data_IF_556738188767
#
_entry.id   IF_556738188767
#
_cell.length_a   1.000
_cell.length_b   1.000
_cell.length_c   1.000
_cell.angle_alpha   90.00
_cell.angle_beta   90.00
_cell.angle_gamma   90.00
#
_symmetry.space_group_name_H-M   'P 1'
#
loop_
_entity.id
_entity.type
_entity.pdbx_description
1 polymer ?
#
# COMPACT_ATOMS: atom_id res chain seq x y z
N UNK A 1 1.17 11.30 6.91
CA UNK A 1 0.88 12.48 6.52
C UNK A 1 -0.61 11.87 7.48
N UNK A 2 -1.00 13.08 8.35
CA UNK A 2 -2.38 13.16 9.16
C UNK A 2 -3.41 13.55 7.34
N UNK A 3 -4.70 12.46 7.16
CA UNK A 3 -5.41 12.94 6.10
C UNK A 3 -6.24 14.18 6.88
N UNK A 4 -6.58 15.27 5.57
CA UNK A 4 -7.16 16.24 6.20
C UNK A 4 -9.07 16.13 6.19
N UNK A 5 -9.26 15.90 7.38
CA UNK A 5 -10.89 15.33 7.35
C UNK A 5 -11.70 17.15 6.62
N UNK A 6 -12.99 16.54 6.09
CA UNK A 6 -14.01 17.47 5.68
C UNK A 6 -13.90 18.66 6.28
N UNK A 7 -13.96 18.69 7.62
CA UNK A 7 -14.18 20.47 8.24
C UNK A 7 -12.68 20.83 7.75
N UNK A 8 -11.85 20.02 8.01
CA UNK A 8 -10.25 21.10 7.85
C UNK A 8 -10.17 21.27 6.25
N UNK A 9 -10.30 20.42 5.54
CA UNK A 9 -10.52 20.79 3.93
C UNK A 9 -11.85 21.73 3.72
N UNK A 10 -12.91 21.99 4.32
CA UNK A 10 -13.56 23.22 4.21
C UNK A 10 -13.08 24.57 4.83
N UNK A 11 -12.60 24.39 5.74
CA UNK A 11 -11.88 25.79 6.49
C UNK A 11 -10.81 26.02 6.01
N UNK A 12 -10.17 25.55 5.04
CA UNK A 12 -8.69 25.62 3.87
C UNK A 12 -9.80 26.27 2.99
N UNK A 13 -10.60 25.73 2.16
CA UNK A 13 -11.04 26.35 1.16
C UNK A 13 -12.15 27.44 1.26
N UNK A 14 -12.59 27.78 2.19
CA UNK A 14 -13.10 28.56 3.12
C UNK A 14 -11.78 30.40 3.97
N UNK A 15 -10.91 29.57 4.01
CA UNK A 15 -9.98 30.72 4.10
C UNK A 15 -9.70 30.76 5.68
N UNK A 16 -10.12 29.97 6.14
CA UNK A 16 -10.72 29.27 7.91
C UNK A 16 -9.38 29.16 8.92
N UNK A 17 -8.63 28.15 7.46
CA UNK A 17 -7.77 27.23 8.37
C UNK A 17 -6.33 27.15 7.53
N UNK A 18 -5.11 27.19 8.05
CA UNK A 18 -4.10 27.24 7.19
C UNK A 18 -3.88 25.58 7.34
N UNK A 19 -3.68 24.29 6.37
CA UNK A 19 -2.90 23.24 6.75
C UNK A 19 -1.49 22.93 6.83
N UNK A 20 -1.51 21.97 7.91
CA UNK A 20 -0.10 22.11 8.53
C UNK A 20 0.95 21.80 7.68
N UNK A 21 1.18 21.09 6.23
CA UNK A 21 2.12 20.64 5.52
C UNK A 21 2.37 21.89 4.22
N UNK A 22 1.74 22.97 4.68
CA UNK A 22 1.93 23.88 3.41
C UNK A 22 3.11 24.36 3.75
N UNK A 23 3.92 24.43 2.90
CA UNK A 23 5.50 24.89 2.92
C UNK A 23 5.69 26.74 2.71
N UNK A 24 6.63 27.25 3.30
CA UNK A 24 6.90 28.99 3.25
C UNK A 24 6.92 29.01 1.73
N UNK A 25 6.30 29.92 1.56
CA UNK A 25 6.13 30.56 0.22
C UNK A 25 5.54 29.57 -0.92
N UNK A 26 4.06 28.82 -0.68
CA UNK A 26 3.32 27.50 -1.20
C UNK A 26 2.19 28.61 -0.95
N UNK A 27 1.69 28.86 -2.27
CA UNK A 27 0.36 29.57 -2.40
C UNK A 27 -0.49 28.47 -2.18
N UNK A 28 -2.04 28.46 -1.68
CA UNK A 28 -3.07 27.30 -1.76
C UNK A 28 -3.12 27.03 -3.11
N UNK A 29 -2.88 27.47 -4.26
CA UNK A 29 -3.36 26.70 -5.97
C UNK A 29 -2.09 25.86 -6.08
N UNK A 30 -1.06 26.17 -5.51
CA UNK A 30 0.84 24.90 -5.36
C UNK A 30 0.06 24.30 -4.45
N UNK A 31 -0.34 23.81 -3.32
CA UNK A 31 -0.37 23.02 -2.44
C UNK A 31 -1.37 21.87 -3.20
N UNK A 32 -2.42 22.75 -3.71
CA UNK A 32 -3.71 21.98 -4.02
C UNK A 32 -2.84 21.18 -4.96
N UNK A 33 -2.54 21.69 -6.22
CA UNK A 33 -1.93 21.02 -7.35
C UNK A 33 -1.04 20.12 -6.93
N UNK A 34 0.10 20.30 -5.46
CA UNK A 34 0.95 19.18 -5.75
C UNK A 34 0.02 17.96 -4.71
N UNK A 35 -1.09 18.03 -3.88
CA UNK A 35 -1.55 17.17 -3.85
C UNK A 35 -2.27 16.63 -4.37
N UNK A 36 -3.24 16.95 -5.53
CA UNK A 36 -3.64 15.91 -6.91
C UNK A 36 -2.55 15.67 -7.54
N UNK A 37 -1.60 16.12 -7.87
CA UNK A 37 -0.43 15.67 -8.70
C UNK A 37 -0.02 14.03 -7.48
N UNK A 38 0.04 14.29 -6.68
CA UNK A 38 0.53 12.99 -5.60
C UNK A 38 -0.46 12.09 -5.82
N UNK A 39 -1.90 12.30 -5.58
CA UNK A 39 -3.24 11.50 -5.21
C UNK A 39 -3.32 10.96 -7.08
N UNK A 40 -3.16 11.63 -8.16
CA UNK A 40 -2.54 11.09 -9.65
C UNK A 40 -1.87 9.84 -9.71
N UNK A 41 -0.86 10.38 -9.17
CA UNK A 41 0.62 9.58 -9.46
C UNK A 41 -0.21 7.84 -8.83
N UNK A 42 -0.64 8.19 -7.22
CA UNK A 42 -0.97 6.59 -6.41
C UNK A 42 -1.25 6.01 -7.63
N UNK A 43 -2.92 6.75 -8.15
CA UNK A 43 -3.75 6.47 -9.21
C UNK A 43 -3.43 5.55 -10.27
N UNK A 44 -2.42 6.18 -10.73
CA UNK A 44 -1.73 5.71 -12.40
C UNK A 44 -1.27 4.40 -11.68
N UNK A 45 0.02 4.71 -10.59
CA UNK A 45 0.61 3.44 -10.50
C UNK A 45 -0.46 2.38 -10.05
N UNK A 46 -1.41 2.64 -9.44
CA UNK A 46 -2.84 1.51 -8.92
C UNK A 46 -3.14 0.89 -10.45
N UNK A 47 -3.91 1.67 -11.40
CA UNK A 47 -4.15 1.88 -12.35
C UNK A 47 -3.23 0.52 -13.42
N UNK A 48 -1.75 1.28 -13.55
CA UNK A 48 -1.07 0.54 -14.12
C UNK A 48 -0.55 -1.25 -13.87
N UNK A 49 -0.26 -1.18 -12.46
CA UNK A 49 -0.53 -2.70 -11.67
C UNK A 49 -2.06 -2.95 -11.88
N UNK A 50 -3.13 -2.95 -11.97
CA UNK A 50 -4.20 -3.41 -12.11
C UNK A 50 -4.38 -3.70 -14.03
N UNK A 51 -3.87 -2.67 -14.79
CA UNK A 51 -3.38 -3.68 -16.15
C UNK A 51 -2.78 -4.11 -16.22
N UNK A 52 -1.50 -4.39 -15.55
CA UNK A 52 -0.52 -5.77 -15.51
C UNK A 52 -0.98 -6.87 -15.06
N UNK A 53 -1.91 -6.96 -14.27
CA UNK A 53 -2.44 -7.85 -13.38
C UNK A 53 -3.60 -8.91 -14.13
N UNK A 54 -4.75 -8.39 -15.08
CA UNK A 54 -5.42 -8.46 -16.14
C UNK A 54 -4.59 -8.91 -17.56
N UNK A 55 -3.37 -8.45 -17.24
CA UNK A 55 -2.73 -8.61 -18.92
C UNK A 55 -2.22 -10.36 -18.26
N UNK A 56 -1.49 -10.43 -17.17
CA UNK A 56 -1.38 -11.69 -17.02
C UNK A 56 -2.34 -12.76 -16.74
N UNK A 57 -3.51 -12.36 -16.43
CA UNK A 57 -4.45 -13.38 -16.53
C UNK A 57 -4.70 -13.59 -17.84
N UNK A 58 -5.21 -12.49 -18.78
CA UNK A 58 -5.57 -13.19 -20.01
C UNK A 58 -4.82 -13.81 -20.41
N UNK A 59 -3.42 -13.67 -20.43
CA UNK A 59 -2.27 -14.82 -21.15
C UNK A 59 -2.79 -16.10 -20.46
N UNK A 60 -2.62 -16.19 -19.27
CA UNK A 60 -2.89 -17.21 -19.04
C UNK A 60 -4.50 -18.42 -19.12
N UNK A 61 -5.19 -17.58 -19.11
CA UNK A 61 -6.34 -17.97 -20.04
C UNK A 61 -6.29 -18.43 -21.54
N UNK A 62 -5.26 -17.55 -22.33
CA UNK A 62 -4.84 -17.78 -23.66
C UNK A 62 -4.12 -19.23 -24.01
N UNK A 63 -3.42 -19.55 -22.77
CA UNK A 63 -2.18 -20.59 -22.69
C UNK A 63 -3.51 -21.70 -22.33
N UNK A 64 -4.18 -21.34 -21.52
CA UNK A 64 -5.39 -22.79 -20.96
C UNK A 64 -5.89 -23.33 -22.38
N UNK A 65 -6.93 -22.17 -22.90
CA UNK A 65 -7.82 -22.46 -24.21
C UNK A 65 -6.65 -23.04 -25.23
N UNK A 66 -5.88 -22.58 -25.55
CA UNK A 66 -4.77 -23.55 -26.59
C UNK A 66 -4.48 -24.51 -26.37
N UNK A 67 -3.87 -25.47 -25.06
CA UNK A 67 -4.03 -26.33 -24.82
C UNK A 67 -5.22 -27.12 -24.71
N UNK A 68 -6.00 -26.78 -23.96
CA UNK A 68 -7.17 -27.20 -23.89
C UNK A 68 -8.24 -27.70 -25.76
N UNK A 69 -8.22 -26.86 -26.16
CA UNK A 69 -8.96 -26.71 -27.64
C UNK A 69 -7.74 -28.00 -27.97
N UNK A 70 -6.64 -27.99 -28.13
CA UNK A 70 -5.91 -29.12 -28.80
C UNK A 70 -6.01 -30.46 -28.40
N UNK A 71 -7.25 -30.76 -27.11
CA UNK A 71 -6.79 -32.21 -26.01
C UNK A 71 -8.42 -32.46 -26.34
N UNK A 72 -9.33 -31.67 -26.69
CA UNK A 72 -10.51 -32.00 -26.46
C UNK A 72 -11.57 -32.37 -27.52
N UNK A 73 -10.63 -32.75 -28.70
CA UNK A 73 -11.31 -32.75 -29.74
C UNK A 73 -10.49 -34.48 -30.45
N UNK A 74 -10.27 -35.07 -29.83
CA UNK A 74 -10.46 -36.95 -30.12
C UNK A 74 -10.66 -37.83 -28.95
N UNK A 75 -11.59 -38.50 -28.83
CA UNK A 75 -11.26 -39.64 -28.32
C UNK A 75 -11.36 -40.11 -27.18
N UNK A 76 -11.65 -39.10 -26.56
CA UNK A 76 -12.26 -39.40 -25.11
C UNK A 76 -11.00 -39.85 -23.39
N UNK A 77 -10.13 -39.77 -23.90
CA UNK A 77 -8.85 -40.03 -22.83
C UNK A 77 -8.19 -39.05 -22.08
N UNK A 78 -8.03 -39.05 -20.75
CA UNK A 78 -6.73 -38.38 -19.87
C UNK A 78 -6.00 -37.56 -20.42
N UNK A 79 -5.82 -36.44 -19.11
CA UNK A 79 -4.65 -35.27 -19.28
C UNK A 79 -3.66 -35.70 -19.65
N UNK A 80 -2.55 -35.41 -20.45
CA UNK A 80 -1.21 -35.95 -20.46
C UNK A 80 -0.28 -34.98 -19.16
N UNK A 81 0.33 -35.93 -18.19
CA UNK A 81 1.14 -34.81 -17.14
C UNK A 81 2.03 -33.76 -17.89
N UNK A 82 2.46 -33.90 -18.64
CA UNK A 82 3.52 -33.23 -19.26
C UNK A 82 2.71 -31.34 -19.10
N UNK A 83 1.52 -31.85 -19.44
CA UNK A 83 0.89 -30.45 -19.66
C UNK A 83 0.37 -29.59 -17.99
N UNK A 84 0.07 -30.81 -17.48
CA UNK A 84 0.07 -30.29 -16.13
C UNK A 84 1.37 -29.58 -14.66
N UNK A 85 2.79 -30.05 -15.65
CA UNK A 85 3.46 -29.62 -15.09
C UNK A 85 3.94 -27.76 -15.83
N UNK A 86 3.41 -27.72 -17.34
CA UNK A 86 3.58 -26.10 -17.64
C UNK A 86 2.79 -25.58 -17.53
N UNK A 87 1.95 -25.87 -16.59
CA UNK A 87 -0.07 -25.23 -16.10
C UNK A 87 0.69 -24.64 -14.60
N UNK A 88 1.57 -25.75 -14.12
CA UNK A 88 1.89 -25.24 -12.53
C UNK A 88 3.39 -24.42 -12.63
N UNK A 89 4.10 -24.30 -13.10
CA UNK A 89 5.40 -23.54 -14.21
C UNK A 89 4.33 -22.44 -14.10
N UNK A 90 3.44 -22.08 -15.14
CA UNK A 90 2.61 -21.08 -15.35
C UNK A 90 2.24 -20.07 -14.08
N UNK A 91 1.75 -21.13 -13.96
CA UNK A 91 0.32 -20.21 -12.16
C UNK A 91 1.96 -20.22 -11.49
N UNK A 92 3.01 -20.50 -11.25
CA UNK A 92 3.68 -20.72 -10.21
C UNK A 92 4.63 -19.15 -10.50
N UNK A 93 4.92 -18.67 -11.94
CA UNK A 93 4.86 -17.52 -12.13
C UNK A 93 4.24 -15.99 -12.18
N UNK A 94 2.37 -17.13 -12.61
CA UNK A 94 1.48 -15.37 -12.39
C UNK A 94 1.24 -15.23 -11.06
N UNK A 95 1.76 -15.96 -10.27
CA UNK A 95 1.47 -15.90 -8.78
C UNK A 95 2.64 -15.30 -8.07
N UNK A 96 4.06 -14.82 -9.22
CA UNK A 96 5.11 -14.36 -8.72
C UNK A 96 5.03 -12.81 -9.31
N UNK A 97 4.30 -12.47 -9.94
CA UNK A 97 3.79 -11.05 -10.24
C UNK A 97 3.75 -10.05 -8.94
N UNK A 98 5.40 -9.24 -8.85
CA UNK A 98 5.43 -7.96 -7.84
C UNK A 98 4.15 -7.14 -7.75
N UNK A 99 3.67 -7.03 -6.33
CA UNK A 99 2.91 -6.24 -6.41
C UNK A 99 2.99 -4.44 -5.68
N UNK A 100 4.43 -3.77 -6.74
CA UNK A 100 5.07 -3.04 -5.98
C UNK A 100 4.23 -2.22 -5.54
N UNK A 101 3.05 -0.91 -5.94
CA UNK A 101 2.02 0.12 -5.38
C UNK A 101 0.99 -0.52 -4.32
N UNK A 102 0.90 -1.76 -4.47
CA UNK A 102 0.11 -2.49 -3.26
C UNK A 102 0.79 -2.38 -2.09
N UNK A 103 1.97 -3.30 -2.08
CA UNK A 103 3.30 -3.24 -1.32
C UNK A 103 3.73 -1.93 -0.53
N UNK A 104 3.83 -0.90 -1.47
CA UNK A 104 4.15 0.32 -0.92
C UNK A 104 2.65 0.86 -0.34
N UNK A 105 1.36 0.61 -0.38
CA UNK A 105 0.22 1.16 -0.31
C UNK A 105 0.65 0.31 1.44
N UNK A 106 0.33 -0.92 1.56
CA UNK A 106 -0.09 -1.87 2.76
C UNK A 106 1.14 -1.77 3.90
N UNK A 107 2.54 -0.85 3.22
CA UNK A 107 3.60 -0.28 4.31
C UNK A 107 3.32 0.62 4.73
N UNK A 108 2.29 1.86 3.56
CA UNK A 108 1.99 3.26 4.18
C UNK A 108 0.68 2.89 5.05
N UNK A 109 -0.43 1.88 5.03
CA UNK A 109 -1.14 1.64 6.21
C UNK A 109 -0.61 1.01 7.20
N UNK A 110 0.60 0.48 7.08
CA UNK A 110 0.89 -0.32 8.38
C UNK A 110 1.67 1.23 9.35
N UNK A 111 2.02 2.04 8.40
CA UNK A 111 3.13 3.12 9.18
C UNK A 111 2.19 4.06 9.75
N UNK A 112 1.06 4.02 9.39
CA UNK A 112 -0.30 4.94 10.01
C UNK A 112 -0.97 4.11 10.94
N UNK A 113 -1.26 3.17 11.19
CA UNK A 113 -1.56 2.27 12.31
C UNK A 113 -0.87 1.98 13.38
N UNK A 114 0.37 1.80 13.17
CA UNK A 114 1.61 1.45 14.23
C UNK A 114 1.75 3.35 14.45
N UNK A 115 1.29 4.77 13.78
CA UNK A 115 1.21 6.09 14.15
C UNK A 115 0.72 6.45 15.65
N UNK A 116 -0.89 5.59 14.70
CA UNK A 116 -2.03 6.19 15.72
C UNK A 116 -1.69 5.31 17.13
N UNK A 117 -1.73 4.43 17.00
CA UNK A 117 -1.11 3.46 18.19
C UNK A 117 -0.33 4.27 19.11
N UNK A 118 1.12 4.78 18.91
CA UNK A 118 2.07 5.23 19.03
C UNK A 118 1.56 6.78 20.18
N UNK A 119 0.15 7.53 19.23
CA UNK A 119 0.30 8.71 19.69
C UNK A 119 -0.97 8.19 20.92
N UNK A 120 -1.91 6.95 20.59
CA UNK A 120 -2.51 6.83 22.15
C UNK A 120 -1.98 6.57 23.19
N UNK A 121 -0.64 5.94 22.75
CA UNK A 121 0.20 5.25 24.22
C UNK A 121 0.74 6.61 24.88
N UNK A 122 0.89 7.51 24.07
CA UNK A 122 1.81 8.54 24.45
C UNK A 122 1.13 9.67 25.44
N UNK A 123 -0.28 9.48 24.66
CA UNK A 123 -1.90 10.03 25.41
C UNK A 123 -1.82 9.77 27.21
N UNK A 124 -1.77 8.54 27.12
CA UNK A 124 -2.11 7.38 28.38
C UNK A 124 -0.97 7.97 29.47
N UNK A 125 0.88 7.72 28.67
CA UNK A 125 1.73 8.13 29.67
C UNK A 125 1.66 9.43 30.63
N UNK A 126 1.21 10.60 29.15
CA UNK A 126 1.18 11.82 29.47
C UNK A 126 0.00 12.07 30.48
N UNK A 127 -1.15 11.29 30.56
CA UNK A 127 -2.35 11.42 31.49
C UNK A 127 -1.47 10.72 32.95
N UNK A 128 -0.86 9.47 33.07
CA UNK A 128 -0.69 8.73 34.06
C UNK A 128 0.61 9.30 34.76
N UNK A 129 1.46 9.64 34.05
CA UNK A 129 2.78 9.69 34.65
C UNK A 129 3.38 10.91 34.77
N UNK A 130 4.39 10.94 36.03
CA UNK A 130 5.26 12.28 36.04
C UNK A 130 5.67 12.34 34.43
N UNK A 131 5.79 13.62 34.40
CA UNK A 131 6.87 14.25 33.35
C UNK A 131 8.21 13.55 32.82
N UNK A 132 9.30 13.62 34.10
CA UNK A 132 9.82 12.53 33.99
C UNK A 132 10.27 11.19 33.97
N UNK A 133 9.03 10.63 34.08
CA UNK A 133 8.75 9.00 33.84
C UNK A 133 7.86 8.84 32.58
N UNK A 134 7.54 9.86 32.24
CA UNK A 134 6.53 9.84 30.55
C UNK A 134 8.20 9.68 29.36
N UNK A 135 8.95 10.86 29.84
CA UNK A 135 9.99 10.50 28.53
C UNK A 135 10.60 9.49 29.04
N UNK A 136 11.30 9.06 30.13
CA UNK A 136 12.11 7.53 30.45
C UNK A 136 11.05 6.60 29.21
N UNK A 137 10.02 6.83 29.55
CA UNK A 137 8.92 5.62 28.82
C UNK A 137 8.62 5.91 27.36
N UNK A 138 8.64 7.08 26.95
CA UNK A 138 9.08 7.46 25.47
C UNK A 138 10.07 7.03 24.73
N UNK A 139 11.15 7.29 25.46
CA UNK A 139 12.52 6.66 24.89
C UNK A 139 12.98 5.31 24.88
N UNK A 140 12.19 4.88 25.83
CA UNK A 140 12.52 3.48 25.83
C UNK A 140 11.83 2.90 24.44
N UNK A 141 10.39 3.45 24.81
CA UNK A 141 9.65 2.66 23.13
C UNK A 141 10.29 3.28 21.98
N UNK A 142 11.04 4.59 21.72
CA UNK A 142 11.14 4.59 20.75
C UNK A 142 12.98 4.02 20.54
N UNK A 143 13.82 3.81 21.22
CA UNK A 143 14.68 2.24 21.19
C UNK A 143 14.15 1.07 21.08
N UNK A 144 13.47 0.67 21.78
CA UNK A 144 12.52 -0.71 21.12
C UNK A 144 11.86 -0.60 19.34
N UNK A 145 11.27 0.38 18.91
CA UNK A 145 11.04 0.64 17.73
C UNK A 145 11.86 0.91 16.45
N UNK A 146 13.34 1.10 17.02
CA UNK A 146 14.53 0.99 16.68
C UNK A 146 14.59 -0.13 16.31
N UNK A 147 15.44 -0.96 17.31
CA UNK A 147 15.75 -2.38 17.64
C UNK A 147 15.06 -3.23 16.24
N UNK A 148 13.74 -3.01 16.44
CA UNK A 148 12.72 -3.54 15.76
C UNK A 148 12.93 -3.34 14.05
N UNK A 149 13.34 -2.29 14.56
CA UNK A 149 13.44 -1.64 12.62
C UNK A 149 14.78 -2.16 11.62
N UNK A 150 15.81 -2.82 12.33
CA UNK A 150 17.13 -3.20 12.19
C UNK A 150 17.20 -4.97 11.58
N UNK A 151 15.86 -5.82 11.58
CA UNK A 151 16.49 -7.22 11.53
C UNK A 151 15.79 -7.62 10.09
N UNK A 152 15.54 -6.37 9.04
CA UNK A 152 14.68 -6.42 7.79
C UNK A 152 16.10 -6.15 6.81
N UNK A 153 17.17 -6.23 6.80
CA UNK A 153 17.77 -6.50 5.65
C UNK A 153 18.68 -7.57 5.26
#
# INVERSE_FOLDING_TARGET
>A
MKQMSLIEMDGFLKGKCIPRDLKVNETNAEYLVRKFAKAEAKCAALAAENSGLKSGAMDEIKVINRGGQAYCVKDGVQVNPMYARGWNDYRAKSLQSDTPATDAFLAEIERKAIRKFINSIEHILRDKLSPYDTEEMLEAMRIFLEEQGGEQK
#
